data_IF_660668596126
#
_entry.id   IF_660668596126
#
_cell.length_a   1.000
_cell.length_b   1.000
_cell.length_c   1.000
_cell.angle_alpha   90.00
_cell.angle_beta   90.00
_cell.angle_gamma   90.00
#
_symmetry.space_group_name_H-M   'P 1'
#
loop_
_entity.id
_entity.type
_entity.pdbx_description
1 polymer ?
#
# COMPACT_ATOMS: atom_id res chain seq x y z
N UNK A 1 -45.75 76.74 22.65
CA UNK A 1 -45.09 76.76 24.21
C UNK A 1 -43.55 75.67 23.72
N UNK A 2 -42.42 76.50 24.23
CA UNK A 2 -40.98 76.06 24.65
C UNK A 2 -40.55 74.86 24.12
N UNK A 3 -39.22 74.69 23.87
CA UNK A 3 -37.84 75.93 24.14
C UNK A 3 -36.96 75.07 23.02
N UNK A 4 -35.94 75.76 22.54
CA UNK A 4 -34.42 75.54 22.47
C UNK A 4 -33.83 74.56 21.26
N UNK A 5 -33.03 75.23 20.23
CA UNK A 5 -31.78 74.79 19.84
C UNK A 5 -30.76 75.09 20.75
N UNK A 6 -29.21 74.49 20.68
CA UNK A 6 -28.65 73.79 19.10
C UNK A 6 -27.71 73.00 19.71
N UNK A 7 -27.41 72.33 18.95
CA UNK A 7 -25.22 71.71 18.46
C UNK A 7 -25.05 70.72 18.91
N UNK A 8 -24.54 69.66 18.73
CA UNK A 8 -23.02 68.56 18.39
C UNK A 8 -22.94 67.83 17.83
N UNK A 9 -22.62 67.44 17.06
CA UNK A 9 -21.38 66.94 16.11
C UNK A 9 -21.30 65.04 16.60
N UNK A 10 -21.06 64.07 15.69
CA UNK A 10 -20.46 63.59 14.88
C UNK A 10 -20.26 62.82 13.93
N UNK A 11 -19.73 63.34 12.40
CA UNK A 11 -19.26 61.70 11.73
C UNK A 11 -18.15 60.93 12.39
N UNK A 12 -18.64 59.67 12.32
CA UNK A 12 -17.84 58.58 13.10
C UNK A 12 -18.90 57.73 12.89
N UNK A 13 -19.19 56.18 12.43
CA UNK A 13 -18.22 55.58 12.25
C UNK A 13 -18.78 54.26 11.28
N UNK A 14 -18.85 54.62 10.01
CA UNK A 14 -18.83 52.96 8.87
C UNK A 14 -17.36 52.22 9.09
N UNK A 15 -16.84 52.30 10.14
CA UNK A 15 -15.47 51.66 9.84
C UNK A 15 -16.13 50.38 11.27
N UNK A 16 -16.91 49.99 11.35
CA UNK A 16 -17.18 49.11 12.85
C UNK A 16 -17.90 47.79 12.06
N UNK A 17 -18.10 47.62 10.94
CA UNK A 17 -18.43 46.39 10.43
C UNK A 17 -17.34 46.05 9.52
N UNK A 18 -15.71 46.18 9.53
CA UNK A 18 -14.50 45.41 9.37
C UNK A 18 -14.54 44.62 10.44
N UNK A 19 -15.32 43.15 10.40
CA UNK A 19 -14.75 41.95 11.16
C UNK A 19 -15.68 41.34 10.53
N UNK A 20 -14.77 39.86 10.25
CA UNK A 20 -15.79 38.39 9.40
C UNK A 20 -16.08 38.58 8.10
N UNK A 21 -15.44 39.69 7.20
CA UNK A 21 -15.43 38.63 5.61
C UNK A 21 -13.86 39.23 5.11
N UNK A 22 -13.11 38.52 5.75
CA UNK A 22 -12.01 38.28 4.89
C UNK A 22 -11.33 36.79 4.78
N UNK A 23 -12.39 36.25 4.91
CA UNK A 23 -12.33 34.61 4.20
C UNK A 23 -12.71 34.93 2.88
N UNK A 24 -11.47 35.16 2.09
CA UNK A 24 -12.10 35.48 0.69
C UNK A 24 -10.26 35.22 0.26
N UNK A 25 -9.47 33.62 0.52
CA UNK A 25 -8.49 33.11 -0.05
C UNK A 25 -8.32 31.73 0.79
N UNK A 26 -9.09 30.69 0.00
CA UNK A 26 -7.80 29.74 -0.88
C UNK A 26 -8.65 28.64 -0.99
N UNK A 27 -8.46 28.99 -2.49
CA UNK A 27 -9.26 27.66 -3.72
C UNK A 27 -8.30 26.64 -3.45
N UNK A 28 -8.66 25.69 -2.33
CA UNK A 28 -8.48 24.05 -1.94
C UNK A 28 -8.78 23.52 -3.37
N UNK A 29 -8.69 23.11 -3.85
CA UNK A 29 -8.72 21.35 -4.61
C UNK A 29 -9.21 20.74 -3.61
N UNK A 30 -10.32 20.91 -3.21
CA UNK A 30 -10.80 19.58 -3.07
C UNK A 30 -11.40 18.69 -4.04
N UNK A 31 -10.06 17.60 -4.12
CA UNK A 31 -10.20 16.28 -5.19
C UNK A 31 -11.88 15.75 -4.32
N UNK A 32 -13.09 16.27 -4.94
CA UNK A 32 -13.90 14.98 -4.53
C UNK A 32 -13.89 13.77 -5.06
N UNK A 33 -12.75 12.93 -4.87
CA UNK A 33 -13.26 11.65 -4.68
C UNK A 33 -14.60 10.85 -4.55
N UNK A 34 -15.26 10.89 -5.69
CA UNK A 34 -16.54 10.40 -6.02
C UNK A 34 -16.03 9.27 -6.13
N UNK A 35 -16.78 8.31 -4.78
CA UNK A 35 -16.74 6.94 -4.77
C UNK A 35 -17.81 6.50 -5.94
N UNK A 36 -17.73 5.99 -7.20
CA UNK A 36 -18.79 5.44 -7.69
C UNK A 36 -18.57 3.79 -7.10
N UNK A 37 -19.16 3.76 -6.43
CA UNK A 37 -19.49 2.26 -5.86
C UNK A 37 -20.78 2.69 -7.45
N UNK A 38 -20.64 2.09 -8.64
CA UNK A 38 -21.33 1.40 -9.21
C UNK A 38 -21.92 0.82 -8.92
N UNK A 39 -23.63 0.65 -8.74
CA UNK A 39 -24.49 -0.66 -8.45
C UNK A 39 -25.05 -0.75 -10.17
N UNK A 40 -24.09 -1.26 -10.52
CA UNK A 40 -24.21 -2.01 -11.33
C UNK A 40 -25.14 -3.31 -10.72
N UNK A 41 -26.59 -3.82 -11.60
CA UNK A 41 -26.82 -4.42 -11.05
C UNK A 41 -26.28 -5.38 -11.34
N UNK A 42 -26.58 -6.23 -9.73
CA UNK A 42 -25.72 -7.86 -9.97
C UNK A 42 -26.50 -8.81 -10.85
N UNK A 43 -25.75 -9.12 -11.57
CA UNK A 43 -26.47 -10.69 -12.21
C UNK A 43 -26.92 -11.34 -11.22
N UNK A 44 -28.46 -11.61 -10.99
CA UNK A 44 -28.74 -12.48 -10.13
C UNK A 44 -28.15 -13.53 -10.10
N UNK A 45 -27.73 -14.32 -8.84
CA UNK A 45 -27.48 -15.45 -8.03
C UNK A 45 -27.74 -16.48 -9.09
N UNK A 46 -26.60 -17.08 -9.98
CA UNK A 46 -27.08 -18.38 -10.70
C UNK A 46 -26.99 -19.56 -10.04
N UNK A 47 -26.16 -20.81 -10.16
CA UNK A 47 -25.96 -22.10 -9.62
C UNK A 47 -24.82 -21.92 -8.85
N UNK A 48 -24.50 -22.30 -7.66
CA UNK A 48 -23.26 -22.63 -7.35
C UNK A 48 -22.76 -24.21 -7.40
N UNK A 49 -21.92 -24.55 -8.02
CA UNK A 49 -21.44 -25.72 -8.96
C UNK A 49 -19.95 -25.89 -8.66
N UNK A 50 -20.06 -27.14 -7.70
CA UNK A 50 -18.66 -28.04 -7.24
C UNK A 50 -17.82 -28.69 -8.49
N UNK A 51 -16.58 -28.19 -8.04
CA UNK A 51 -15.48 -28.91 -8.70
C UNK A 51 -15.45 -30.27 -8.16
N UNK A 52 -15.74 -31.50 -8.42
CA UNK A 52 -15.26 -32.67 -8.23
C UNK A 52 -14.83 -32.99 -8.86
N UNK A 53 -13.38 -33.27 -10.29
CA UNK A 53 -12.67 -33.06 -10.44
C UNK A 53 -12.51 -35.20 -10.92
N UNK A 54 -13.52 -35.67 -11.02
CA UNK A 54 -13.45 -37.17 -10.87
C UNK A 54 -13.70 -37.47 -12.09
N UNK A 55 -13.48 -37.01 -13.50
CA UNK A 55 -13.19 -37.01 -14.89
C UNK A 55 -12.27 -37.09 -15.58
N UNK A 56 -11.85 -35.87 -15.57
CA UNK A 56 -10.78 -35.67 -16.20
C UNK A 56 -9.53 -33.82 -15.67
N UNK A 57 -8.84 -33.60 -15.88
CA UNK A 57 -7.93 -32.27 -15.81
C UNK A 57 -9.40 -31.26 -16.42
N UNK A 58 -9.66 -31.71 -17.31
CA UNK A 58 -10.71 -30.52 -18.15
C UNK A 58 -11.66 -29.57 -17.50
N UNK A 59 -11.61 -28.18 -17.20
CA UNK A 59 -13.01 -27.56 -17.07
C UNK A 59 -13.84 -28.06 -18.05
N UNK A 60 -14.24 -27.93 -19.10
CA UNK A 60 -15.30 -28.18 -20.09
C UNK A 60 -15.95 -29.40 -19.82
N UNK A 61 -15.63 -30.51 -19.41
CA UNK A 61 -15.98 -31.56 -18.99
C UNK A 61 -17.00 -31.80 -17.94
N UNK A 62 -18.30 -31.66 -18.48
CA UNK A 62 -19.41 -31.49 -17.39
C UNK A 62 -19.49 -32.19 -16.38
N UNK A 63 -19.07 -33.42 -16.15
CA UNK A 63 -19.20 -34.74 -15.35
C UNK A 63 -17.93 -34.58 -14.12
N UNK A 64 -17.12 -33.66 -14.50
CA UNK A 64 -15.86 -32.58 -13.28
C UNK A 64 -17.09 -32.28 -12.06
N UNK A 65 -18.15 -31.50 -12.56
CA UNK A 65 -19.08 -30.70 -11.92
C UNK A 65 -20.28 -31.57 -11.45
N UNK A 66 -20.63 -31.04 -10.06
CA UNK A 66 -21.65 -30.94 -9.41
C UNK A 66 -22.79 -29.90 -8.88
N UNK A 67 -23.84 -30.22 -9.10
CA UNK A 67 -24.80 -30.77 -10.22
C UNK A 67 -23.75 -31.21 -11.05
N UNK A 68 -24.47 -31.61 -12.61
CA UNK A 68 -23.16 -32.00 -13.59
C UNK A 68 -23.67 -30.90 -14.63
N UNK A 69 -22.80 -30.43 -15.11
CA UNK A 69 -23.34 -29.49 -15.67
C UNK A 69 -21.68 -27.94 -15.88
N UNK A 70 -20.97 -27.46 -16.68
CA UNK A 70 -20.26 -26.81 -16.78
C UNK A 70 -20.96 -25.43 -16.13
N UNK A 71 -19.82 -24.41 -15.02
CA UNK A 71 -20.19 -23.53 -14.76
C UNK A 71 -20.24 -22.49 -15.83
N UNK A 72 -21.17 -21.54 -16.10
CA UNK A 72 -21.86 -20.43 -17.15
C UNK A 72 -21.58 -19.03 -16.26
N UNK A 73 -21.68 -18.04 -17.12
CA UNK A 73 -21.80 -16.81 -16.86
C UNK A 73 -22.52 -16.14 -15.83
N UNK A 74 -23.05 -17.20 -15.18
CA UNK A 74 -24.25 -16.77 -14.55
C UNK A 74 -24.19 -17.68 -13.02
N UNK A 75 -23.45 -18.42 -13.59
CA UNK A 75 -22.80 -19.73 -11.85
C UNK A 75 -21.36 -19.48 -11.40
N UNK A 76 -21.32 -20.10 -10.29
CA UNK A 76 -20.17 -19.52 -9.47
C UNK A 76 -19.27 -20.81 -9.60
N UNK A 77 -18.41 -21.29 -9.65
CA UNK A 77 -17.45 -22.43 -9.64
C UNK A 77 -16.84 -22.59 -8.34
N UNK A 78 -17.84 -23.36 -7.29
CA UNK A 78 -16.70 -23.75 -6.08
C UNK A 78 -15.82 -24.90 -5.96
N UNK A 79 -14.73 -24.76 -4.94
CA UNK A 79 -14.29 -25.37 -4.30
C UNK A 79 -14.01 -25.82 -2.98
N UNK A 80 -14.81 -27.11 -2.76
CA UNK A 80 -14.84 -27.29 -1.23
C UNK A 80 -15.06 -28.35 -0.84
N UNK A 81 -13.62 -29.36 -1.67
CA UNK A 81 -13.68 -30.86 -1.60
C UNK A 81 -12.32 -30.83 -1.66
N UNK A 82 -12.33 -32.83 -2.52
CA UNK A 82 -10.64 -33.15 -2.11
C UNK A 82 -11.27 -33.38 -3.55
N UNK A 83 -10.07 -33.13 -4.62
CA UNK A 83 -10.42 -34.20 -6.09
C UNK A 83 -9.45 -34.34 -6.16
N UNK A 84 -9.29 -35.51 -7.56
CA UNK A 84 -7.77 -36.12 -8.28
C UNK A 84 -7.39 -35.29 -8.91
N UNK A 85 -8.21 -34.39 -10.14
CA UNK A 85 -7.77 -33.93 -11.32
C UNK A 85 -7.80 -32.49 -10.77
N UNK A 86 -6.70 -31.91 -11.01
CA UNK A 86 -6.55 -30.11 -10.66
C UNK A 86 -7.68 -29.55 -12.18
N UNK A 87 -8.38 -28.41 -11.96
CA UNK A 87 -8.99 -27.60 -13.17
C UNK A 87 -7.89 -27.13 -14.43
N UNK A 88 -8.41 -27.58 -15.37
CA UNK A 88 -7.31 -26.97 -16.39
C UNK A 88 -8.72 -26.28 -17.60
N UNK A 89 -8.06 -24.91 -17.70
CA UNK A 89 -8.67 -24.24 -19.46
C UNK A 89 -8.40 -24.87 -20.41
N UNK A 90 -8.49 -25.75 -21.09
CA UNK A 90 -8.52 -26.83 -22.44
C UNK A 90 -9.27 -25.85 -23.61
N UNK A 91 -9.86 -24.72 -23.03
CA UNK A 91 -10.98 -23.55 -23.91
C UNK A 91 -11.16 -22.19 -23.18
N UNK A 92 -11.39 -21.14 -23.84
CA UNK A 92 -11.57 -19.93 -23.05
C UNK A 92 -13.17 -20.33 -22.13
N UNK A 93 -13.35 -20.03 -21.09
CA UNK A 93 -14.16 -20.13 -20.40
C UNK A 93 -14.97 -18.75 -19.43
N UNK A 94 -16.37 -18.50 -19.65
CA UNK A 94 -16.72 -17.89 -18.67
C UNK A 94 -17.99 -18.42 -17.29
N UNK A 95 -17.44 -17.85 -15.90
CA UNK A 95 -17.65 -18.05 -15.19
C UNK A 95 -18.39 -17.00 -14.13
N UNK A 96 -19.70 -16.82 -13.70
CA UNK A 96 -19.69 -15.77 -12.34
C UNK A 96 -18.83 -15.49 -11.89
N UNK A 97 -18.04 -16.64 -10.95
CA UNK A 97 -17.07 -16.52 -10.29
C UNK A 97 -16.63 -17.56 -9.68
N UNK A 98 -15.14 -17.25 -8.82
CA UNK A 98 -14.70 -18.86 -8.25
C UNK A 98 -14.66 -18.64 -6.84
N UNK A 99 -15.29 -19.81 -5.73
CA UNK A 99 -15.43 -19.58 -4.38
C UNK A 99 -14.20 -20.83 -4.19
N UNK A 100 -13.83 -20.51 -2.91
CA UNK A 100 -12.85 -21.67 -2.06
C UNK A 100 -13.74 -21.52 -0.91
N UNK A 101 -14.07 -22.26 -0.83
CA UNK A 101 -14.62 -22.40 1.04
C UNK A 101 -14.58 -24.05 1.65
N UNK A 102 -14.97 -24.00 2.85
CA UNK A 102 -14.37 -25.19 3.57
C UNK A 102 -15.61 -26.18 2.88
N UNK A 103 -15.75 -27.63 3.18
CA UNK A 103 -13.85 -28.50 3.32
C UNK A 103 -13.31 -28.67 2.81
N UNK A 104 -12.51 -27.81 1.97
CA UNK A 104 -11.53 -27.53 0.56
C UNK A 104 -10.43 -28.59 1.73
N UNK A 105 -10.07 -29.76 0.57
CA UNK A 105 -9.02 -30.58 1.54
C UNK A 105 -7.65 -30.01 0.75
N UNK A 106 -7.47 -29.55 -0.35
CA UNK A 106 -6.41 -29.60 -0.49
C UNK A 106 -5.95 -28.21 -1.02
N UNK A 107 -4.74 -27.93 -1.55
CA UNK A 107 -4.60 -26.73 -2.83
C UNK A 107 -5.47 -27.20 -3.89
N UNK A 108 -5.83 -25.99 -4.81
CA UNK A 108 -6.43 -25.40 -5.98
C UNK A 108 -5.67 -24.85 -6.78
N UNK A 109 -5.37 -25.12 -7.78
CA UNK A 109 -4.46 -24.47 -9.31
C UNK A 109 -5.76 -24.29 -10.43
N UNK A 110 -5.82 -23.31 -10.83
CA UNK A 110 -6.73 -22.77 -11.98
C UNK A 110 -5.85 -23.06 -12.92
N UNK A 111 -5.97 -23.96 -13.49
CA UNK A 111 -4.53 -23.45 -14.69
C UNK A 111 -4.62 -23.52 -16.30
N UNK A 112 -4.28 -23.29 -17.04
CA UNK A 112 -4.36 -23.86 -18.62
C UNK A 112 -3.93 -22.42 -19.38
N UNK A 113 -3.82 -22.90 -20.93
CA UNK A 113 -3.50 -21.45 -21.48
C UNK A 113 -4.68 -21.11 -22.15
N UNK A 114 -5.47 -20.85 -21.62
CA UNK A 114 -6.59 -20.07 -22.26
C UNK A 114 -7.43 -19.19 -21.36
N UNK A 115 -8.33 -18.21 -21.35
CA UNK A 115 -8.77 -17.25 -20.84
C UNK A 115 -9.91 -18.05 -19.52
N UNK A 116 -10.00 -17.43 -18.67
CA UNK A 116 -11.06 -17.62 -17.84
C UNK A 116 -11.62 -16.11 -17.59
N UNK A 117 -12.80 -15.72 -17.84
CA UNK A 117 -13.78 -15.03 -18.05
C UNK A 117 -14.22 -14.33 -16.90
N UNK A 118 -14.23 -13.89 -15.81
CA UNK A 118 -15.06 -13.39 -14.13
C UNK A 118 -16.09 -12.43 -14.95
N UNK A 119 -17.14 -12.78 -14.69
CA UNK A 119 -18.24 -11.99 -14.84
C UNK A 119 -18.42 -11.22 -13.47
N UNK A 120 -18.24 -11.84 -12.55
CA UNK A 120 -18.49 -10.88 -10.92
C UNK A 120 -19.89 -11.66 -10.72
N UNK A 121 -20.77 -11.99 -9.83
CA UNK A 121 -21.68 -12.77 -9.27
C UNK A 121 -22.25 -12.00 -7.61
N UNK A 122 -22.99 -12.57 -7.21
CA UNK A 122 -23.38 -12.82 -5.97
C UNK A 122 -22.43 -14.41 -5.20
N UNK A 123 -21.69 -14.30 -4.29
CA UNK A 123 -21.37 -15.56 -3.85
C UNK A 123 -21.13 -15.63 -2.47
N UNK A 124 -21.64 -16.27 -1.51
CA UNK A 124 -22.08 -16.15 -0.25
C UNK A 124 -22.73 -14.88 0.03
N UNK A 125 -23.55 -14.71 -0.47
CA UNK A 125 -24.66 -13.63 -0.47
C UNK A 125 -23.61 -12.11 -0.01
N UNK A 126 -22.88 -11.92 -0.94
CA UNK A 126 -21.95 -10.84 -1.48
C UNK A 126 -22.07 -10.76 -2.67
N UNK A 127 -22.52 -9.49 -3.19
CA UNK A 127 -22.72 -9.36 -4.74
C UNK A 127 -21.49 -8.62 -5.06
N UNK A 128 -21.39 -8.54 -6.90
CA UNK A 128 -20.18 -7.95 -7.53
C UNK A 128 -18.59 -8.98 -7.33
N UNK A 129 -18.98 -10.18 -6.34
CA UNK A 129 -17.53 -11.09 -6.72
C UNK A 129 -17.06 -11.73 -7.33
N UNK A 130 -16.25 -11.69 -8.09
CA UNK A 130 -15.39 -12.56 -9.35
C UNK A 130 -14.41 -13.89 -8.46
N UNK A 131 -14.06 -13.27 -7.46
CA UNK A 131 -13.41 -14.48 -6.57
C UNK A 131 -13.78 -14.28 -4.74
N UNK A 132 -13.87 -15.33 -4.21
CA UNK A 132 -14.22 -15.27 -2.79
C UNK A 132 -13.78 -16.66 -2.53
N UNK A 133 -12.63 -16.55 -1.48
CA UNK A 133 -11.93 -17.08 -0.64
C UNK A 133 -12.15 -17.06 0.61
N UNK A 134 -12.70 -18.00 1.48
CA UNK A 134 -13.30 -17.86 2.35
C UNK A 134 -13.31 -19.18 3.16
N UNK A 135 -12.40 -20.23 3.06
CA UNK A 135 -11.88 -21.31 3.54
C UNK A 135 -11.00 -21.12 4.98
N UNK A 136 -11.07 -21.83 5.93
CA UNK A 136 -10.17 -21.99 7.61
C UNK A 136 -9.63 -22.73 7.67
N UNK A 137 -9.38 -23.64 6.13
CA UNK A 137 -8.08 -24.36 6.03
C UNK A 137 -7.18 -24.27 6.12
N UNK A 138 -5.99 -25.00 5.73
CA UNK A 138 -4.58 -24.76 5.06
C UNK A 138 -4.52 -24.25 3.78
N UNK A 139 -5.21 -24.31 3.22
CA UNK A 139 -4.79 -24.43 1.70
C UNK A 139 -5.07 -23.49 0.79
N UNK A 140 -4.56 -23.22 -0.08
CA UNK A 140 -3.75 -21.85 -1.03
C UNK A 140 -5.45 -22.36 -2.37
N UNK A 141 -5.68 -20.95 -3.09
CA UNK A 141 -6.06 -20.95 -4.36
C UNK A 141 -5.04 -20.48 -4.87
N UNK A 142 -4.45 -20.84 -6.09
CA UNK A 142 -4.23 -20.50 -7.17
C UNK A 142 -4.14 -20.12 -8.69
N UNK A 143 -4.60 -19.00 -8.97
CA UNK A 143 -4.82 -18.83 -10.36
C UNK A 143 -3.72 -18.36 -11.44
N UNK A 144 -3.72 -19.77 -12.17
CA UNK A 144 -2.60 -19.48 -12.91
C UNK A 144 -3.04 -19.65 -14.72
N UNK A 145 -3.95 -19.76 -14.76
CA UNK A 145 -4.38 -19.08 -16.44
C UNK A 145 -4.66 -17.45 -16.03
N UNK A 146 -4.66 -16.97 -17.61
CA UNK A 146 -4.80 -15.83 -17.45
C UNK A 146 -6.36 -15.29 -17.38
N UNK A 147 -7.04 -14.28 -16.76
CA UNK A 147 -8.24 -13.71 -16.39
C UNK A 147 -8.25 -12.58 -17.23
N UNK A 148 -9.66 -12.26 -17.98
CA UNK A 148 -10.31 -11.32 -18.04
C UNK A 148 -11.89 -10.77 -17.05
N UNK A 149 -11.37 -9.65 -16.57
CA UNK A 149 -12.45 -8.99 -16.15
C UNK A 149 -13.57 -8.73 -17.04
N UNK A 150 -14.92 -9.05 -16.84
CA UNK A 150 -16.29 -8.99 -18.05
C UNK A 150 -17.00 -7.49 -17.05
N UNK A 151 -17.24 -7.70 -16.02
CA UNK A 151 -17.68 -6.49 -14.97
C UNK A 151 -17.01 -5.96 -13.79
N UNK A 152 -17.23 -4.48 -13.33
CA UNK A 152 -16.33 -4.58 -12.38
C UNK A 152 -16.80 -5.18 -11.34
N UNK A 153 -15.91 -5.76 -10.35
CA UNK A 153 -16.20 -6.35 -9.50
C UNK A 153 -15.06 -6.59 -8.53
N UNK A 154 -14.98 -7.28 -7.48
CA UNK A 154 -14.44 -7.50 -5.95
C UNK A 154 -13.49 -8.64 -6.37
N UNK A 155 -12.69 -9.23 -5.86
CA UNK A 155 -11.68 -10.40 -5.17
C UNK A 155 -11.62 -10.35 -3.72
N UNK A 156 -12.02 -10.94 -3.33
CA UNK A 156 -11.76 -10.94 -1.82
C UNK A 156 -11.52 -12.16 -1.12
N UNK A 157 -10.04 -12.45 -0.30
CA UNK A 157 -9.39 -12.98 0.46
C UNK A 157 -9.71 -12.75 1.60
N UNK A 158 -10.64 -13.82 2.67
CA UNK A 158 -11.01 -14.03 4.19
C UNK A 158 -10.12 -15.29 5.04
N UNK A 159 -9.76 -15.85 3.88
CA UNK A 159 -8.51 -16.95 4.89
C UNK A 159 -7.24 -16.91 5.24
N UNK A 160 -6.61 -17.31 6.24
CA UNK A 160 -5.66 -17.11 6.39
C UNK A 160 -4.51 -17.39 5.26
N UNK A 161 -4.52 -17.82 4.50
CA UNK A 161 -3.71 -18.00 3.32
C UNK A 161 -3.27 -17.22 2.24
N UNK A 162 -2.49 -17.51 1.42
CA UNK A 162 -2.18 -16.77 0.49
C UNK A 162 -3.38 -17.10 -0.69
N UNK A 163 -3.68 -15.80 -1.46
CA UNK A 163 -4.56 -16.32 -2.71
C UNK A 163 -2.97 -15.95 -3.64
N UNK A 164 -2.82 -16.50 -4.52
CA UNK A 164 -2.01 -16.38 -5.96
C UNK A 164 -2.67 -16.07 -7.02
N UNK A 165 -2.07 -15.03 -7.64
CA UNK A 165 -2.69 -14.71 -9.25
C UNK A 165 -1.13 -14.91 -9.99
N UNK A 166 -0.51 -15.93 -10.67
CA UNK A 166 0.08 -15.92 -11.80
C UNK A 166 0.03 -15.64 -12.72
N UNK A 167 -1.08 -15.70 -13.13
CA UNK A 167 -2.07 -15.86 -14.74
C UNK A 167 -1.82 -14.32 -15.39
N UNK A 168 -2.15 -13.47 -16.28
CA UNK A 168 -2.50 -12.35 -16.63
C UNK A 168 -3.65 -12.12 -16.14
N UNK A 169 -3.93 -10.71 -15.47
CA UNK A 169 -5.30 -10.14 -15.61
C UNK A 169 -5.63 -8.74 -16.07
N UNK A 170 -6.58 -8.92 -17.01
CA UNK A 170 -6.95 -8.54 -18.25
C UNK A 170 -8.63 -7.73 -17.69
N UNK A 171 -8.31 -6.34 -17.14
CA UNK A 171 -9.15 -5.40 -16.56
C UNK A 171 -10.15 -4.76 -17.96
N UNK A 172 -9.90 -5.00 -18.81
CA UNK A 172 -10.56 -4.78 -20.11
C UNK A 172 -11.84 -3.66 -19.86
N UNK A 173 -11.38 -2.59 -19.37
CA UNK A 173 -11.77 -1.16 -19.01
C UNK A 173 -12.66 -1.70 -17.76
N UNK A 174 -12.67 -2.54 -16.99
CA UNK A 174 -13.15 -2.32 -15.91
C UNK A 174 -12.46 -2.32 -14.20
N UNK A 175 -12.77 -2.58 -13.45
CA UNK A 175 -12.24 -1.78 -12.29
C UNK A 175 -11.78 -3.50 -11.63
N UNK A 176 -11.37 -3.38 -10.73
CA UNK A 176 -11.02 -4.85 -10.02
C UNK A 176 -10.88 -4.28 -8.53
N UNK A 177 -11.42 -4.42 -7.35
CA UNK A 177 -11.24 -4.12 -6.27
C UNK A 177 -10.64 -5.75 -5.91
N UNK A 178 -9.62 -5.41 -4.81
CA UNK A 178 -9.11 -6.47 -4.11
C UNK A 178 -9.45 -6.44 -2.33
N UNK A 179 -9.50 -7.53 -1.66
CA UNK A 179 -10.37 -6.93 -0.37
C UNK A 179 -9.83 -8.24 0.08
N UNK A 180 -10.79 -7.95 1.62
CA UNK A 180 -10.65 -8.95 2.89
C UNK A 180 -9.38 -8.96 3.60
N UNK A 181 -9.26 -10.23 4.53
CA UNK A 181 -8.48 -9.59 5.39
C UNK A 181 -7.23 -10.76 5.27
N UNK A 182 -7.26 -11.43 4.12
CA UNK A 182 -5.92 -12.60 3.49
C UNK A 182 -4.98 -11.55 2.68
N UNK A 183 -3.96 -11.86 2.45
CA UNK A 183 -3.35 -12.02 1.37
C UNK A 183 -3.24 -12.24 0.31
N UNK A 184 -3.28 -11.31 -0.59
CA UNK A 184 -3.52 -11.18 -2.41
C UNK A 184 -2.01 -11.24 -2.95
N UNK A 185 -1.16 -12.21 -3.75
CA UNK A 185 -0.22 -12.11 -4.67
C UNK A 185 -0.57 -12.11 -6.07
N UNK A 186 -0.07 -10.84 -6.76
CA UNK A 186 -1.03 -10.82 -8.11
C UNK A 186 1.03 -10.96 -8.77
N UNK A 187 1.46 -11.71 -9.29
CA UNK A 187 2.72 -12.09 -9.99
C UNK A 187 3.06 -11.84 -11.52
N UNK A 188 1.53 -12.22 -12.28
CA UNK A 188 1.00 -12.40 -13.39
C UNK A 188 1.16 -10.06 -13.23
N UNK A 189 1.24 -9.88 -15.12
CA UNK A 189 1.11 -8.81 -15.24
C UNK A 189 -0.59 -8.38 -15.19
N UNK A 190 -1.05 -7.50 -14.42
CA UNK A 190 -2.15 -6.58 -14.80
C UNK A 190 -2.51 -5.65 -16.22
N UNK A 191 -3.61 -5.83 -16.88
CA UNK A 191 -3.34 -5.14 -18.17
C UNK A 191 -4.73 -4.64 -18.24
N UNK A 192 -4.94 -3.23 -19.52
CA UNK A 192 -6.05 -2.54 -19.63
C UNK A 192 -5.64 -1.48 -20.33
N UNK A 193 -5.68 -1.32 -21.72
CA UNK A 193 -6.05 -0.33 -22.26
C UNK A 193 -6.82 0.99 -22.13
N UNK A 194 -7.80 0.78 -21.73
CA UNK A 194 -8.84 1.88 -21.52
C UNK A 194 -8.70 2.82 -20.00
N UNK A 195 -9.03 4.20 -19.76
CA UNK A 195 -8.57 4.94 -18.79
C UNK A 195 -9.56 4.18 -17.15
N UNK A 196 -10.60 3.76 -17.69
CA UNK A 196 -11.39 3.10 -16.45
C UNK A 196 -10.83 1.78 -16.53
N UNK A 197 -9.75 1.13 -16.88
CA UNK A 197 -8.96 -0.02 -16.11
C UNK A 197 -8.46 0.42 -14.75
N UNK A 198 -9.09 0.30 -13.89
CA UNK A 198 -8.66 0.40 -12.61
C UNK A 198 -8.40 -0.63 -11.80
N UNK A 199 -7.73 -0.11 -10.69
CA UNK A 199 -7.53 -1.11 -8.99
C UNK A 199 -7.43 -0.27 -7.95
N UNK A 200 -8.48 -1.33 -7.57
CA UNK A 200 -8.17 -0.55 -5.78
C UNK A 200 -8.15 -1.85 -4.89
N UNK A 201 -7.60 -1.58 -3.90
CA UNK A 201 -6.97 -2.01 -2.71
C UNK A 201 -8.52 -2.07 -0.80
N UNK A 202 -8.54 -2.88 -0.72
CA UNK A 202 -9.71 -2.71 0.36
C UNK A 202 -9.39 -3.64 1.25
N UNK A 203 -10.01 -3.80 2.50
CA UNK A 203 -9.91 -5.08 3.62
C UNK A 203 -8.52 -4.70 4.32
N UNK A 204 -8.28 -5.38 5.43
CA UNK A 204 -7.06 -5.61 5.96
C UNK A 204 -6.03 -6.27 5.21
N UNK A 205 -6.14 -7.17 4.86
CA UNK A 205 -5.00 -7.65 4.37
C UNK A 205 -3.93 -7.09 2.99
N UNK A 206 -3.14 -7.77 2.58
CA UNK A 206 -1.81 -7.13 1.70
C UNK A 206 -2.17 -7.17 0.40
N UNK A 207 -2.19 -6.32 -0.32
CA UNK A 207 -2.27 -6.81 -1.96
C UNK A 207 -0.45 -6.79 -2.46
N UNK A 208 -0.14 -7.59 -2.92
CA UNK A 208 0.95 -7.51 -3.18
C UNK A 208 1.27 -7.59 -5.60
N UNK A 209 2.18 -6.57 -5.71
CA UNK A 209 1.69 -6.59 -7.05
C UNK A 209 3.39 -7.04 -7.52
N UNK A 210 3.81 -7.66 -8.48
CA UNK A 210 5.31 -7.98 -8.62
C UNK A 210 5.44 -8.31 -10.21
N UNK A 211 4.16 -7.98 -10.99
CA UNK A 211 4.47 -8.35 -12.16
C UNK A 211 4.83 -6.17 -12.88
N UNK A 212 5.12 -6.44 -14.67
CA UNK A 212 4.77 -5.33 -15.00
C UNK A 212 3.85 -4.82 -15.50
N UNK A 213 3.14 -4.00 -15.12
CA UNK A 213 1.57 -3.74 -15.16
C UNK A 213 2.02 -2.44 -16.31
N UNK A 214 0.40 -2.88 -16.92
CA UNK A 214 0.20 -2.01 -18.44
C UNK A 214 -1.02 -1.37 -18.04
N UNK A 215 -2.10 -1.20 -17.28
CA UNK A 215 -3.41 -0.31 -16.99
C UNK A 215 -3.52 0.94 -16.60
N UNK A 216 -4.29 1.15 -17.95
CA UNK A 216 -4.09 2.98 -17.84
C UNK A 216 -5.69 3.93 -17.05
N UNK A 217 -6.06 2.88 -15.99
CA UNK A 217 -6.76 3.71 -14.95
C UNK A 217 -6.17 3.70 -13.40
N UNK A 218 -7.25 3.98 -13.02
CA UNK A 218 -6.40 4.91 -11.12
C UNK A 218 -5.78 3.29 -10.72
N UNK A 219 -5.13 3.34 -9.85
CA UNK A 219 -4.58 2.46 -8.51
C UNK A 219 -5.09 2.86 -7.30
N UNK A 220 -5.84 2.64 -6.32
CA UNK A 220 -6.43 3.46 -5.19
C UNK A 220 -6.46 2.14 -3.86
N UNK A 221 -5.48 2.48 -2.90
CA UNK A 221 -5.15 1.76 -1.43
C UNK A 221 -6.21 2.70 -0.75
N UNK A 222 -7.60 2.34 -0.16
CA UNK A 222 -8.65 2.30 0.61
C UNK A 222 -8.16 1.48 1.91
N UNK A 223 -7.72 0.32 2.50
CA UNK A 223 -7.61 -0.13 3.51
C UNK A 223 -6.23 -1.07 3.00
N UNK A 224 -5.93 -1.59 3.84
CA UNK A 224 -4.52 -2.55 4.72
C UNK A 224 -3.07 -1.76 3.97
N UNK A 225 -2.70 -2.66 3.44
CA UNK A 225 -1.35 -2.80 2.74
C UNK A 225 -1.36 -3.04 1.24
N UNK A 226 -1.01 -2.28 0.55
CA UNK A 226 -0.57 -2.07 -1.35
C UNK A 226 1.02 -1.59 -1.40
N UNK A 227 1.09 -3.01 -1.53
CA UNK A 227 2.76 -3.69 -2.07
C UNK A 227 3.31 -3.19 -3.57
N UNK A 228 3.92 -2.21 -3.91
CA UNK A 228 3.93 -1.93 -5.38
C UNK A 228 5.67 -2.72 -5.93
N UNK A 229 5.88 -3.92 -5.88
CA UNK A 229 7.25 -4.26 -5.88
C UNK A 229 7.66 -4.88 -7.59
N UNK A 230 6.78 -4.40 -8.42
CA UNK A 230 6.89 -4.34 -9.72
C UNK A 230 7.14 -3.27 -10.57
N UNK A 231 7.00 -3.22 -11.84
CA UNK A 231 7.12 -1.96 -12.23
C UNK A 231 5.68 -1.77 -13.30
N UNK A 232 5.77 -0.45 -12.79
CA UNK A 232 4.57 0.48 -13.41
C UNK A 232 4.50 1.55 -14.05
N UNK A 233 6.11 1.63 -14.79
CA UNK A 233 6.44 2.70 -15.45
C UNK A 233 5.49 3.07 -16.43
N UNK A 234 4.81 2.33 -17.21
CA UNK A 234 3.91 2.19 -17.90
C UNK A 234 2.23 2.63 -17.68
N UNK A 235 2.13 2.25 -16.38
CA UNK A 235 0.50 2.59 -15.98
C UNK A 235 0.74 3.92 -15.41
N UNK A 236 0.39 4.71 -16.33
CA UNK A 236 0.31 5.69 -16.22
C UNK A 236 -0.72 6.97 -15.47
N UNK A 237 -2.17 6.06 -15.62
CA UNK A 237 -3.05 6.71 -14.73
C UNK A 237 -2.73 7.36 -13.50
N UNK A 238 -3.42 8.17 -12.55
CA UNK A 238 -2.74 8.86 -11.39
C UNK A 238 -2.98 7.53 -10.36
N UNK A 239 -1.63 6.82 -9.72
CA UNK A 239 -1.82 6.21 -8.21
C UNK A 239 -2.06 7.56 -7.23
N UNK A 240 -3.53 7.89 -7.41
CA UNK A 240 -4.37 8.50 -6.43
C UNK A 240 -4.11 6.97 -5.15
N UNK A 241 -3.21 7.54 -4.25
CA UNK A 241 -3.39 6.26 -3.29
C UNK A 241 -3.73 7.18 -2.09
N UNK A 242 -5.33 7.55 -2.88
CA UNK A 242 -6.12 8.00 -1.65
C UNK A 242 -6.31 6.54 -0.63
N UNK A 243 -5.59 7.03 0.27
CA UNK A 243 -5.47 6.22 1.53
C UNK A 243 -6.78 6.81 2.66
N UNK A 244 -8.05 6.48 2.52
CA UNK A 244 -9.17 6.32 3.25
C UNK A 244 -9.32 5.95 4.09
N UNK A 245 -8.57 6.13 5.86
CA UNK A 245 -9.07 5.30 6.76
C UNK A 245 -7.84 5.18 7.55
N UNK A 246 -7.55 5.40 9.13
CA UNK A 246 -6.38 5.45 9.35
C UNK A 246 -6.12 3.79 9.15
N UNK A 247 -4.61 4.21 8.91
CA UNK A 247 -3.63 2.60 8.84
C UNK A 247 -3.59 2.25 7.47
N UNK A 248 -3.89 2.64 6.84
CA UNK A 248 -3.77 2.13 5.31
C UNK A 248 -2.14 2.29 4.78
N UNK A 249 -1.08 1.45 4.18
CA UNK A 249 0.11 1.64 3.61
C UNK A 249 0.17 1.04 2.36
N UNK A 250 0.73 2.42 1.69
CA UNK A 250 1.78 2.37 0.19
C UNK A 250 2.89 1.77 0.88
N UNK A 251 3.44 0.94 0.00
CA UNK A 251 4.72 0.45 -0.01
C UNK A 251 5.52 0.01 -1.24
N UNK A 252 6.00 -0.80 -1.21
CA UNK A 252 7.14 -1.68 -2.05
C UNK A 252 8.77 -1.34 -2.58
N UNK A 253 8.55 -2.33 -3.36
CA UNK A 253 10.43 -1.66 -3.72
C UNK A 253 10.24 -1.48 -5.33
N UNK A 254 9.33 -1.41 -6.05
CA UNK A 254 9.25 -1.17 -7.59
C UNK A 254 8.99 0.26 -7.94
N UNK A 255 8.54 0.11 -8.93
CA UNK A 255 8.38 1.78 -9.59
C UNK A 255 7.24 2.03 -10.21
N UNK A 256 6.60 3.61 -9.73
CA UNK A 256 5.04 3.67 -9.97
C UNK A 256 5.68 4.70 -10.81
N UNK A 257 4.79 4.54 -11.76
CA UNK A 257 5.02 5.76 -13.26
C UNK A 257 4.40 6.99 -13.36
N UNK A 258 3.10 6.82 -12.77
CA UNK A 258 2.21 7.81 -11.94
C UNK A 258 2.42 9.14 -11.06
N UNK A 259 1.70 9.86 -10.84
CA UNK A 259 1.77 10.63 -9.52
C UNK A 259 1.27 9.86 -8.47
N UNK A 260 1.99 10.41 -7.09
CA UNK A 260 1.41 9.20 -5.65
C UNK A 260 1.01 10.75 -5.22
N UNK A 261 0.20 10.87 -4.23
CA UNK A 261 -0.99 11.62 -3.54
C UNK A 261 -1.42 10.82 -2.28
N UNK A 262 -0.50 10.88 -1.04
CA UNK A 262 -1.19 9.97 0.31
C UNK A 262 -2.19 11.21 0.86
N UNK A 263 -2.98 10.58 1.10
CA UNK A 263 -4.08 11.03 2.19
C UNK A 263 -3.62 11.77 3.60
N UNK A 264 -4.84 12.00 4.07
CA UNK A 264 -4.81 12.71 5.94
C UNK A 264 -4.78 10.74 6.37
N UNK A 265 -4.05 10.48 7.71
CA UNK A 265 -4.24 9.47 8.21
C UNK A 265 -3.70 8.16 7.55
N UNK A 266 -2.45 8.15 6.19
CA UNK A 266 -2.17 7.58 5.73
C UNK A 266 -0.69 7.25 5.48
N UNK A 267 0.26 5.68 5.50
CA UNK A 267 1.32 5.83 5.44
C UNK A 267 1.73 5.57 4.05
N UNK A 268 2.66 6.30 3.65
CA UNK A 268 4.00 6.17 2.59
C UNK A 268 5.15 5.45 3.13
N UNK A 269 5.20 4.11 3.16
CA UNK A 269 6.50 3.05 3.78
C UNK A 269 7.27 2.60 2.58
N UNK A 270 8.48 2.79 2.26
CA UNK A 270 9.25 2.14 1.16
C UNK A 270 9.58 0.38 1.96
N UNK A 271 9.68 -0.28 0.93
CA UNK A 271 9.95 -1.42 1.43
C UNK A 271 8.20 -2.53 2.07
N UNK A 272 8.64 -3.17 2.50
CA UNK A 272 7.29 -4.18 3.53
C UNK A 272 6.12 -3.41 4.25
N UNK A 273 6.07 -2.51 3.80
CA UNK A 273 5.09 -1.99 4.55
C UNK A 273 5.70 -1.14 6.01
N UNK A 274 7.05 -0.57 6.27
CA UNK A 274 7.66 0.01 6.98
C UNK A 274 8.56 -1.17 7.89
N UNK A 275 7.88 -2.50 7.55
CA UNK A 275 9.27 -3.30 8.39
C UNK A 275 10.58 -4.07 7.92
N UNK A 276 11.25 -2.98 6.54
CA UNK A 276 12.28 -3.48 6.08
C UNK A 276 12.52 -2.15 5.46
N UNK A 277 13.96 -1.98 5.24
CA UNK A 277 14.28 -0.87 4.55
C UNK A 277 14.53 -0.76 2.94
N UNK A 278 13.72 -0.07 2.15
CA UNK A 278 13.72 -0.34 0.90
C UNK A 278 14.10 0.90 -0.03
N UNK A 279 14.16 0.98 -1.55
CA UNK A 279 13.59 2.66 -2.38
C UNK A 279 12.75 2.16 -2.78
N UNK A 280 11.65 3.38 -2.97
CA UNK A 280 10.29 3.28 -3.22
C UNK A 280 10.30 4.18 -5.10
N UNK A 281 10.16 3.75 -6.04
CA UNK A 281 10.50 4.83 -7.17
C UNK A 281 9.19 5.71 -7.59
N UNK A 282 9.00 6.45 -7.87
CA UNK A 282 7.74 7.34 -8.01
C UNK A 282 7.41 8.29 -9.26
N UNK A 283 6.88 8.92 -9.74
CA UNK A 283 6.22 9.65 -10.52
C UNK A 283 6.07 11.21 -9.25
N UNK A 284 5.62 12.04 -9.97
CA UNK A 284 5.36 13.30 -8.57
C UNK A 284 4.69 12.57 -7.37
N UNK A 285 5.24 13.21 -6.48
CA UNK A 285 4.52 12.69 -4.92
C UNK A 285 4.15 14.07 -4.08
N UNK A 286 3.25 13.89 -3.75
CA UNK A 286 2.36 14.84 -2.68
C UNK A 286 2.26 13.87 -1.41
N UNK A 287 2.59 14.66 -0.55
CA UNK A 287 2.03 14.22 0.76
C UNK A 287 1.07 14.89 1.61
N UNK A 288 0.16 14.76 1.67
CA UNK A 288 -1.02 15.54 2.41
C UNK A 288 -0.51 16.29 3.71
N UNK A 289 -1.68 17.00 4.44
CA UNK A 289 -1.44 17.57 5.44
C UNK A 289 -2.32 15.82 6.58
N UNK A 290 -1.28 15.80 6.94
CA UNK A 290 -1.65 14.65 7.80
C UNK A 290 -1.38 13.15 8.00
N UNK A 291 -1.09 13.35 6.58
CA UNK A 291 -0.22 12.13 6.03
C UNK A 291 0.92 11.49 7.01
N UNK A 292 1.35 10.68 6.68
CA UNK A 292 3.10 10.00 7.48
C UNK A 292 3.53 9.36 6.32
N UNK A 293 4.88 9.69 6.07
CA UNK A 293 5.96 9.23 5.90
C UNK A 293 6.74 8.18 6.55
N UNK A 294 6.90 7.07 6.89
CA UNK A 294 7.43 6.21 7.59
C UNK A 294 8.83 5.86 6.75
N UNK A 295 9.95 6.51 7.91
CA UNK A 295 11.52 5.87 7.53
C UNK A 295 11.85 5.15 8.31
N UNK A 296 12.41 3.58 8.20
CA UNK A 296 13.38 3.07 8.80
C UNK A 296 14.79 3.43 8.38
N UNK A 297 15.59 3.81 9.41
CA UNK A 297 16.47 3.76 9.32
C UNK A 297 17.87 3.34 10.52
N UNK A 298 18.50 2.17 9.82
CA UNK A 298 19.58 0.78 9.92
C UNK A 298 21.02 1.11 10.13
N UNK A 299 21.70 2.16 9.06
CA UNK A 299 22.51 2.69 8.97
C UNK A 299 22.49 3.68 7.89
N UNK A 300 23.43 3.45 7.09
CA UNK A 300 23.87 4.86 5.96
C UNK A 300 23.80 4.80 4.29
N UNK A 301 23.36 3.33 4.01
CA UNK A 301 23.45 3.10 2.33
C UNK A 301 21.90 2.67 2.63
N UNK A 302 21.52 3.55 1.27
CA UNK A 302 20.19 3.79 0.96
C UNK A 302 19.42 2.30 0.12
N UNK A 303 18.07 2.27 0.70
CA UNK A 303 17.82 1.03 0.05
C UNK A 303 18.26 -0.29 0.24
N UNK A 304 19.23 -0.39 1.67
CA UNK A 304 19.96 -1.33 2.34
C UNK A 304 19.55 -1.55 3.79
N UNK A 305 19.71 -0.04 4.05
CA UNK A 305 19.92 0.48 5.15
C UNK A 305 19.27 1.48 5.88
N UNK A 306 18.49 2.18 5.02
CA UNK A 306 17.29 3.20 5.14
C UNK A 306 16.59 3.31 4.03
N UNK A 307 15.53 3.26 4.09
CA UNK A 307 14.20 4.03 3.65
C UNK A 307 14.47 5.29 3.04
N UNK A 308 14.52 5.34 1.18
CA UNK A 308 14.36 6.52 0.59
C UNK A 308 13.14 6.66 -0.69
N UNK A 309 12.83 7.25 -0.51
CA UNK A 309 11.39 7.86 -1.90
C UNK A 309 12.42 8.10 -3.10
N UNK A 310 12.70 8.06 -4.11
CA UNK A 310 12.88 8.28 -5.63
C UNK A 310 11.81 8.75 -6.29
N UNK A 311 12.27 10.21 -6.57
CA UNK A 311 10.63 10.89 -7.20
C UNK A 311 11.70 11.52 -7.86
N UNK A 312 10.83 11.49 -9.65
CA UNK A 312 11.04 11.87 -10.63
C UNK A 312 10.33 13.08 -11.53
N UNK A 313 9.54 13.61 -10.56
CA UNK A 313 8.91 15.23 -10.43
C UNK A 313 8.43 15.39 -9.67
N UNK A 314 7.78 16.68 -9.51
CA UNK A 314 7.43 17.35 -8.26
C UNK A 314 7.43 16.70 -7.00
N UNK A 315 7.98 16.84 -6.08
CA UNK A 315 7.37 16.85 -4.04
C UNK A 315 7.29 18.18 -3.96
N UNK A 316 5.40 17.65 -3.19
CA UNK A 316 4.83 18.73 -2.92
C UNK A 316 4.84 18.02 -1.36
N UNK A 317 5.34 18.74 0.21
CA UNK A 317 4.89 18.37 1.20
C UNK A 317 4.28 19.72 1.87
N UNK A 318 2.93 18.82 2.20
CA UNK A 318 1.20 19.96 2.89
C UNK A 318 1.52 19.84 4.21
N UNK A 319 2.43 19.45 5.23
CA UNK A 319 2.51 19.37 6.81
C UNK A 319 2.00 18.19 6.77
N UNK A 320 2.67 17.28 6.03
CA UNK A 320 2.29 15.56 6.68
C UNK A 320 3.47 15.50 7.88
N UNK A 321 3.09 14.35 8.08
CA UNK A 321 4.39 13.58 9.53
C UNK A 321 5.12 12.72 9.18
N UNK A 322 6.59 13.29 9.63
CA UNK A 322 7.48 12.42 9.04
C UNK A 322 8.20 11.40 10.17
N UNK A 323 7.78 10.51 10.03
CA UNK A 323 8.11 8.86 11.24
C UNK A 323 9.15 8.17 10.96
N UNK A 324 9.62 8.32 12.11
CA UNK A 324 11.38 7.55 11.77
C UNK A 324 11.50 6.90 12.69
N UNK A 325 11.89 5.59 12.68
CA UNK A 325 12.21 4.45 13.29
C UNK A 325 13.78 4.00 13.04
N UNK A 326 14.46 4.21 14.21
CA UNK A 326 15.78 3.96 14.23
C UNK A 326 16.01 2.45 14.57
N UNK A 327 16.49 1.16 13.99
CA UNK A 327 16.79 0.21 14.54
C UNK A 327 18.45 -0.43 14.29
N UNK A 328 19.24 0.40 14.00
CA UNK A 328 20.69 0.12 13.58
C UNK A 328 21.87 1.46 14.19
N UNK A 329 23.13 1.09 14.28
CA UNK A 329 23.99 2.34 14.34
C UNK A 329 23.78 3.57 13.21
N UNK A 330 24.07 4.97 13.86
CA UNK A 330 23.86 5.54 12.67
C UNK A 330 25.39 6.85 13.33
N UNK A 331 25.95 7.21 11.76
CA UNK A 331 26.73 7.59 12.44
C UNK A 331 26.39 9.68 12.43
N UNK A 332 27.06 9.93 13.59
CA UNK A 332 26.78 11.31 13.18
C UNK A 332 27.31 12.60 12.17
N UNK A 333 26.20 13.40 11.84
CA UNK A 333 26.79 14.10 10.46
C UNK A 333 26.84 13.56 9.12
N UNK A 334 26.53 11.86 8.96
CA UNK A 334 26.09 11.23 7.88
C UNK A 334 25.01 12.14 7.15
N UNK A 335 25.04 12.30 5.75
CA UNK A 335 23.87 12.77 5.34
C UNK A 335 23.42 11.54 4.80
N UNK A 336 21.92 11.10 5.15
CA UNK A 336 20.52 10.17 4.66
C UNK A 336 19.42 11.30 4.36
N UNK A 337 19.39 10.66 2.56
CA UNK A 337 18.89 11.21 1.36
C UNK A 337 17.57 10.39 1.42
N UNK A 338 16.32 10.60 2.57
CA UNK A 338 15.24 10.59 2.42
C UNK A 338 14.46 10.37 1.45
N UNK A 339 14.20 11.90 0.76
CA UNK A 339 13.33 11.80 -0.43
C UNK A 339 14.84 12.37 -1.76
N UNK A 340 14.98 11.23 -2.57
CA UNK A 340 16.00 11.56 -3.46
C UNK A 340 14.93 12.70 -4.63
N UNK A 341 15.02 13.81 -5.14
CA UNK A 341 13.98 14.43 -5.74
C UNK A 341 15.23 14.62 -6.87
N UNK A 342 14.43 14.46 -8.43
CA UNK A 342 14.95 14.67 -9.51
C UNK A 342 15.49 15.86 -9.60
N UNK A 343 16.20 15.39 -10.90
CA UNK A 343 16.22 17.25 -11.59
C UNK A 343 16.69 18.26 -10.91
N UNK A 344 15.86 19.36 -10.89
CA UNK A 344 16.38 20.94 -9.74
C UNK A 344 15.41 21.03 -9.79
N UNK A 345 14.01 20.49 -9.64
CA UNK A 345 12.74 21.05 -9.08
C UNK A 345 12.75 21.34 -7.65
N UNK A 346 12.67 21.85 -7.12
CA UNK A 346 12.59 22.40 -5.36
C UNK A 346 11.32 21.72 -4.77
N UNK A 347 11.85 20.88 -3.55
CA UNK A 347 11.02 20.71 -2.53
C UNK A 347 9.47 21.81 -2.28
N UNK A 348 8.62 21.64 -2.82
CA UNK A 348 7.68 22.78 -2.47
C UNK A 348 6.75 22.54 -1.39
N UNK A 349 6.78 23.37 -0.03
CA UNK A 349 6.55 23.42 1.30
C UNK A 349 7.12 22.29 2.18
N UNK A 350 7.06 21.59 3.49
CA UNK A 350 7.96 20.76 4.29
C UNK A 350 7.00 19.52 5.32
N UNK A 351 7.58 18.99 6.17
CA UNK A 351 7.24 18.61 6.48
C UNK A 351 6.06 19.49 8.15
N UNK A 352 5.18 18.47 9.21
CA UNK A 352 4.78 19.65 10.00
C UNK A 352 5.65 19.84 10.76
N UNK A 353 5.87 21.10 11.43
CA UNK A 353 6.56 21.45 12.49
C UNK A 353 8.08 21.76 12.03
N UNK A 354 8.49 21.07 10.84
CA UNK A 354 10.05 20.93 10.20
C UNK A 354 10.64 21.77 9.78
N UNK A 355 10.42 23.47 9.97
CA UNK A 355 11.20 24.27 8.48
C UNK A 355 12.69 23.96 8.04
N UNK A 356 13.03 24.55 7.36
CA UNK A 356 14.30 24.27 6.80
C UNK A 356 15.95 24.14 8.24
N UNK A 357 17.04 23.53 8.43
CA UNK A 357 17.65 23.62 9.46
C UNK A 357 16.51 22.50 11.06
N UNK A 358 15.31 22.60 11.09
CA UNK A 358 14.72 22.15 12.32
C UNK A 358 15.53 20.96 12.55
N UNK A 359 14.96 20.28 13.64
CA UNK A 359 15.11 18.95 14.40
C UNK A 359 14.00 18.09 14.32
N UNK A 360 14.20 16.75 14.35
CA UNK A 360 13.28 15.87 14.52
C UNK A 360 14.26 14.65 15.32
N UNK A 361 13.08 14.30 16.37
CA UNK A 361 13.98 12.94 17.07
C UNK A 361 13.08 11.89 17.22
N UNK A 362 13.92 10.87 17.27
CA UNK A 362 13.31 9.34 17.40
C UNK A 362 13.89 8.96 18.16
N UNK A 363 13.31 8.49 19.72
CA UNK A 363 13.70 7.61 20.67
C UNK A 363 14.90 8.87 21.22
N UNK A 364 16.29 8.64 21.18
CA UNK A 364 17.13 8.92 21.79
C UNK A 364 17.96 10.26 20.62
N UNK A 365 17.71 9.47 19.89
CA UNK A 365 18.32 9.81 18.41
C UNK A 365 18.11 11.82 17.80
N UNK A 366 18.53 12.26 17.74
CA UNK A 366 17.70 13.95 16.83
C UNK A 366 18.98 13.71 15.41
N UNK A 367 18.38 14.38 14.98
CA UNK A 367 18.74 14.75 13.26
C UNK A 367 18.12 16.21 12.95
N UNK A 368 18.82 16.74 12.02
CA UNK A 368 18.32 18.04 11.75
C UNK A 368 17.99 17.61 9.80
N UNK A 369 16.61 18.53 9.53
CA UNK A 369 16.46 18.31 8.21
C UNK A 369 16.90 19.48 6.86
N UNK A 370 17.16 19.05 6.37
CA UNK A 370 17.50 19.79 5.03
C UNK A 370 16.19 19.86 3.86
N UNK A 371 15.79 20.70 3.15
CA UNK A 371 14.89 20.57 2.03
C UNK A 371 15.65 20.87 0.88
N UNK A 372 17.18 21.24 1.08
CA UNK A 372 17.93 21.53 -0.52
C UNK A 372 19.59 21.13 -0.27
N UNK A 373 19.25 19.39 0.26
CA UNK A 373 20.05 18.62 0.40
C UNK A 373 20.83 18.02 -0.94
N UNK A 374 21.96 17.07 -0.94
CA UNK A 374 22.25 16.46 -2.27
C UNK A 374 22.34 17.44 -3.27
N UNK A 375 21.31 17.29 -4.45
CA UNK A 375 21.21 18.30 -5.30
C UNK A 375 20.94 19.52 -5.23
N UNK A 376 20.53 20.12 -4.42
CA UNK A 376 20.06 21.58 -4.13
C UNK A 376 18.33 21.25 -4.13
N UNK A 377 18.06 20.31 -3.84
CA UNK A 377 16.67 19.86 -3.46
C UNK A 377 16.01 18.32 -3.41
N UNK A 378 16.86 18.11 -2.40
CA UNK A 378 16.61 16.82 -1.51
C UNK A 378 16.34 16.75 -0.74
N UNK A 379 15.38 16.10 -0.02
CA UNK A 379 15.14 16.08 1.63
C UNK A 379 15.98 15.10 2.50
N UNK A 380 17.07 15.69 3.24
CA UNK A 380 18.42 15.31 3.91
C UNK A 380 17.72 14.91 5.41
N UNK A 381 18.38 13.93 5.88
CA UNK A 381 18.25 13.96 7.27
C UNK A 381 20.09 13.70 7.96
N UNK A 382 20.22 14.68 8.88
CA UNK A 382 21.73 14.75 9.17
C UNK A 382 21.73 14.52 11.16
N UNK A 383 22.28 13.39 11.32
CA UNK A 383 22.15 12.77 12.89
C UNK A 383 23.00 13.87 13.34
N UNK A 384 22.59 14.56 14.29
CA UNK A 384 23.24 15.43 15.52
C UNK A 384 23.66 14.59 16.66
N UNK A 385 22.76 13.65 17.06
CA UNK A 385 22.99 13.19 18.65
C UNK A 385 22.39 12.28 18.39
N UNK A 386 23.39 10.72 18.98
CA UNK A 386 22.92 9.70 18.34
C UNK A 386 23.09 8.83 20.14
N UNK A 387 22.19 7.90 20.52
CA UNK A 387 22.37 7.05 21.51
C UNK A 387 22.77 6.09 20.84
N UNK A 388 24.11 5.11 21.92
CA UNK A 388 24.28 3.70 21.17
C UNK A 388 22.89 3.12 21.82
N UNK A 389 23.01 1.88 21.34
CA UNK A 389 21.87 1.01 21.81
C UNK A 389 22.46 0.23 23.03
N UNK A 390 21.16 -0.03 23.72
CA UNK A 390 21.69 -1.09 25.30
C UNK A 390 22.51 -1.78 25.05
N UNK A 391 22.63 -2.50 23.90
CA UNK A 391 23.66 -3.59 23.84
C UNK A 391 24.59 -3.52 24.04
N UNK A 392 25.16 -1.84 22.99
CA UNK A 392 26.46 -1.50 23.41
C UNK A 392 26.93 -1.37 25.01
N UNK A 393 25.83 -0.86 25.74
CA UNK A 393 26.06 -0.59 27.09
C UNK A 393 26.70 -2.19 27.68
N UNK A 394 25.91 -2.92 27.23
CA UNK A 394 25.80 -4.29 27.80
C UNK A 394 27.57 -4.71 27.59
N UNK A 395 27.92 -4.81 26.30
CA UNK A 395 28.91 -5.45 26.03
C UNK A 395 29.88 -4.88 26.26
N UNK A 396 29.96 -3.19 26.81
CA UNK A 396 31.12 -2.83 26.91
C UNK A 396 30.98 -2.96 28.66
N UNK A 397 29.75 -3.18 29.32
CA UNK A 397 29.79 -3.35 30.88
C UNK A 397 30.73 -5.14 30.70
N UNK A 398 29.90 -5.82 30.27
CA UNK A 398 30.52 -6.85 29.85
C UNK A 398 32.51 -7.29 29.91
N UNK A 399 32.75 -6.24 28.84
CA UNK A 399 34.36 -6.08 28.42
C UNK A 399 35.04 -5.86 29.69
N UNK A 400 34.62 -4.75 30.25
CA UNK A 400 35.02 -4.39 31.83
C UNK A 400 34.98 -5.31 32.69
N UNK A 401 33.92 -5.60 32.87
CA UNK A 401 34.01 -7.06 33.96
C UNK A 401 34.97 -8.05 33.16
N UNK A 402 34.77 -8.50 32.55
CA UNK A 402 36.23 -9.75 31.81
C UNK A 402 37.37 -8.84 31.96
N UNK A 403 37.83 -7.55 31.61
CA UNK A 403 38.82 -7.04 31.71
C UNK A 403 39.16 -6.87 33.42
N UNK A 404 38.64 -6.58 34.58
CA UNK A 404 38.76 -6.83 35.84
C UNK A 404 38.67 -7.99 36.36
N UNK A 405 38.18 -9.01 35.70
CA UNK A 405 38.23 -10.17 36.02
C UNK A 405 39.85 -11.00 35.78
N UNK A 406 40.11 -10.24 34.97
CA UNK A 406 41.74 -10.87 34.02
C UNK A 406 42.43 -9.90 34.84
N UNK A 407 42.84 -8.99 35.32
CA UNK A 407 43.59 -8.60 36.43
C UNK A 407 43.47 -9.04 37.73
N UNK A 408 42.05 -8.76 38.41
CA UNK A 408 42.26 -9.50 39.63
C UNK A 408 43.01 -10.86 39.75
N UNK A 409 42.91 -11.71 38.48
CA UNK A 409 43.53 -13.31 38.75
C UNK A 409 44.96 -13.02 38.50
N UNK A 410 45.47 -11.78 37.94
CA UNK A 410 46.55 -11.63 37.84
C UNK A 410 47.43 -10.90 38.96
N UNK A 411 46.41 -10.33 39.60
CA UNK A 411 47.03 -9.58 41.31
C UNK A 411 47.09 -10.95 42.13
N UNK A 412 46.35 -11.34 41.81
CA UNK A 412 46.48 -12.65 42.84
C UNK A 412 47.16 -13.55 42.85
N UNK A 413 48.12 -13.71 41.43
CA UNK A 413 49.09 -14.89 41.17
C UNK A 413 50.66 -13.96 41.46
N UNK A 414 50.34 -12.92 41.75
CA UNK A 414 51.51 -12.31 42.07
C UNK A 414 51.99 -11.98 43.79
N UNK A 415 50.31 -11.80 44.65
CA UNK A 415 50.66 -11.93 46.04
C UNK A 415 50.67 -13.35 46.80
N UNK A 416 50.65 -14.37 45.99
CA UNK A 416 51.17 -16.04 46.62
C UNK A 416 52.45 -16.19 45.78
N UNK A 417 53.24 -15.36 45.11
CA UNK A 417 54.56 -15.24 44.84
C UNK A 417 55.78 -14.19 45.70
N UNK A 418 55.25 -13.66 46.69
CA UNK A 418 56.03 -12.71 48.08
C UNK A 418 55.70 -13.60 49.30
#
# INVERSE_FOLDING_TARGET
MTNNRPLIAFVDDEESIRKDRSFKALLVLAIAVTVLIANESAVGAGQDIEWTGTTSTTWGTSTNWNPTGVPTGTDNAVFNGTFTNQPTLTTSETVGGLWMTDPVGQDVTVGGAHLLMLQGNTINGNANLGVLVDNSSAFTLTIACDTRIVNSQGWANNSSNLLTVSGVVDLNGQTLTVSGSGNTLMSGKITGGAPSSSLAKSGTGTLTLTGKNTYQGTTQALEGTLLLNGDQSTANGPTTVTVSGGGTTLGGTGTIGGTVTVGSGANIAPGNGGNTTAILNTGALTLASGSNFLVDINGTTAGTQYDQLNVTGLVTLTGSNLVITVGGTITVGQQLTIINNDGSDAVVGMFAGLPEGATVTSGGDTFSITYVGGTGNDVVLTPLVVVPEPSTWIGGALAVAALAYTQRRRLRKLVVRS
#
